data_IF_576009833262
#
_entry.id   IF_576009833262
#
_cell.length_a   1.000
_cell.length_b   1.000
_cell.length_c   1.000
_cell.angle_alpha   90.00
_cell.angle_beta   90.00
_cell.angle_gamma   90.00
#
_symmetry.space_group_name_H-M   'P 1'
#
loop_
_entity.id
_entity.type
_entity.pdbx_description
1 polymer ?
#
# COMPACT_ATOMS: atom_id res chain seq x y z
N UNK A 1 -0.81 45.10 -4.79
CA UNK A 1 -0.74 43.67 -5.68
C UNK A 1 -1.19 42.57 -4.77
N UNK A 2 -2.37 41.92 -4.42
CA UNK A 2 -2.51 41.01 -3.50
C UNK A 2 -2.09 39.79 -4.19
N UNK A 3 -1.17 39.21 -3.51
CA UNK A 3 -0.25 37.79 -3.61
C UNK A 3 -1.71 36.25 -3.60
N UNK A 4 -1.95 35.99 -5.36
CA UNK A 4 -2.57 34.72 -5.73
C UNK A 4 -2.83 34.08 -4.91
N UNK A 5 -2.17 33.65 -3.47
CA UNK A 5 -2.32 32.30 -2.97
C UNK A 5 -2.67 31.92 -2.22
N UNK A 6 -3.64 32.96 -1.55
CA UNK A 6 -5.12 32.38 -1.02
C UNK A 6 -5.96 32.00 -1.40
N UNK A 7 -6.08 31.25 -3.03
CA UNK A 7 -7.57 31.15 -3.38
C UNK A 7 -7.56 29.16 -3.82
N UNK A 8 -6.83 28.57 -3.21
CA UNK A 8 -7.09 27.38 -2.95
C UNK A 8 -6.28 26.38 -1.94
N UNK A 9 -6.57 26.96 -0.91
CA UNK A 9 -6.56 26.17 0.82
C UNK A 9 -7.73 25.09 0.81
N UNK A 10 -7.10 23.94 0.02
CA UNK A 10 -7.96 22.95 0.39
C UNK A 10 -8.19 22.63 1.88
N UNK A 11 -9.19 23.06 2.32
CA UNK A 11 -9.49 22.82 3.90
C UNK A 11 -10.17 21.42 4.02
N UNK A 12 -10.17 20.88 3.19
CA UNK A 12 -10.65 19.17 3.46
C UNK A 12 -9.55 18.03 3.59
N UNK A 13 -9.06 17.75 4.44
CA UNK A 13 -8.20 16.52 4.05
C UNK A 13 -8.44 15.44 3.01
N UNK A 14 -7.17 15.43 2.23
CA UNK A 14 -7.18 14.62 1.03
C UNK A 14 -7.44 13.23 1.68
N UNK A 15 -6.80 12.90 2.66
CA UNK A 15 -7.34 11.43 3.44
C UNK A 15 -8.37 11.43 3.52
N UNK A 16 -9.20 12.34 3.74
CA UNK A 16 -11.29 12.03 3.97
C UNK A 16 -11.59 11.70 2.76
N UNK A 17 -11.10 11.67 1.72
CA UNK A 17 -11.19 11.51 0.55
C UNK A 17 -10.75 10.35 -0.57
N UNK A 18 -9.94 9.79 0.09
CA UNK A 18 -9.24 8.47 0.06
C UNK A 18 -10.43 6.90 -0.03
N UNK A 19 -10.93 6.66 -1.69
CA UNK A 19 -11.63 5.47 -1.80
C UNK A 19 -11.01 4.08 -2.03
N UNK A 20 -11.34 3.05 -1.54
CA UNK A 20 -11.15 1.64 -1.52
C UNK A 20 -11.00 1.42 -3.48
N UNK A 21 -9.99 0.82 -3.94
CA UNK A 21 -10.09 0.10 -5.45
C UNK A 21 -9.86 -1.48 -4.95
N UNK A 22 -9.66 -2.14 -6.28
CA UNK A 22 -9.34 -3.24 -6.41
C UNK A 22 -8.35 -3.98 -5.50
N UNK A 23 -7.36 -3.09 -5.72
CA UNK A 23 -5.93 -3.15 -5.17
C UNK A 23 -5.45 -2.23 -4.35
N UNK A 24 -6.61 -1.45 -3.95
CA UNK A 24 -6.18 -0.61 -2.29
C UNK A 24 -7.27 -0.52 -1.44
N UNK A 25 -6.95 -0.49 -0.31
CA UNK A 25 -7.54 -0.56 1.10
C UNK A 25 -7.40 0.61 1.90
N UNK A 26 -7.98 1.27 2.68
CA UNK A 26 -7.64 2.62 3.28
C UNK A 26 -8.45 2.34 4.68
N UNK A 27 -7.51 2.19 5.32
CA UNK A 27 -8.36 2.02 7.24
C UNK A 27 -7.34 3.33 7.92
N UNK A 28 -8.82 4.16 7.95
CA UNK A 28 -8.49 5.57 7.96
C UNK A 28 -9.29 5.95 9.91
N UNK A 29 -8.23 6.40 11.03
CA UNK A 29 -8.54 6.56 12.26
C UNK A 29 -8.28 8.46 12.24
N UNK A 30 -9.23 9.20 12.65
CA UNK A 30 -9.35 10.12 13.13
C UNK A 30 -8.19 10.49 14.26
N UNK A 31 -7.57 11.73 14.17
CA UNK A 31 -6.53 11.68 15.00
C UNK A 31 -5.23 10.94 14.90
N UNK A 32 -4.99 10.46 13.91
CA UNK A 32 -3.65 9.42 13.33
C UNK A 32 -2.09 10.10 13.88
N UNK A 33 -1.94 9.40 14.89
CA UNK A 33 0.09 9.66 14.89
C UNK A 33 0.76 9.55 13.33
N UNK A 34 0.33 8.48 13.32
CA UNK A 34 1.32 7.48 12.21
C UNK A 34 0.60 7.14 10.84
N UNK A 35 0.98 7.24 9.59
CA UNK A 35 0.25 6.98 8.53
C UNK A 35 1.29 5.30 8.09
N UNK A 36 0.76 4.56 7.74
CA UNK A 36 1.49 3.39 7.31
C UNK A 36 1.08 2.97 5.77
N UNK A 37 1.99 2.80 4.89
CA UNK A 37 1.76 2.03 3.98
C UNK A 37 2.59 0.49 3.92
N UNK A 38 1.33 -0.02 3.97
CA UNK A 38 1.48 -2.09 3.18
C UNK A 38 1.54 -2.01 1.97
N UNK A 39 2.91 -2.12 1.08
CA UNK A 39 2.90 -2.53 -0.10
C UNK A 39 3.31 -3.80 0.26
N UNK A 40 2.08 -5.05 -0.85
CA UNK A 40 2.56 -6.29 -0.73
C UNK A 40 1.65 -7.37 -1.41
N UNK A 41 1.58 -8.53 -1.69
CA UNK A 41 1.05 -9.64 -2.23
C UNK A 41 -0.17 -10.28 -1.44
N UNK A 42 -0.13 -11.41 -1.28
CA UNK A 42 -1.05 -11.95 -0.68
C UNK A 42 -1.15 -12.47 1.07
N UNK A 43 0.76 -12.74 1.14
CA UNK A 43 0.67 -12.35 2.90
C UNK A 43 0.56 -11.26 3.46
N UNK A 44 0.52 -10.10 2.56
CA UNK A 44 -0.01 -8.79 2.82
C UNK A 44 -1.54 -8.48 3.08
N UNK A 45 -2.05 -8.94 2.35
CA UNK A 45 -3.50 -9.18 2.17
C UNK A 45 -4.21 -10.17 1.11
N UNK A 46 -4.97 -11.21 1.35
CA UNK A 46 -5.81 -11.92 0.51
C UNK A 46 -7.33 -12.14 0.92
N UNK A 47 -7.95 -11.52 -0.06
CA UNK A 47 -9.51 -11.69 -0.16
C UNK A 47 -10.08 -13.21 0.18
N UNK A 48 -11.50 -13.33 0.65
CA UNK A 48 -11.97 -14.78 0.63
C UNK A 48 -11.75 -15.14 -1.17
N UNK A 49 -11.08 -17.08 -0.91
CA UNK A 49 -11.28 -17.21 -2.33
C UNK A 49 -11.76 -18.80 -1.73
N UNK A 50 -12.65 -19.34 -1.87
CA UNK A 50 -13.67 -20.47 -1.31
C UNK A 50 -12.71 -21.65 -2.45
N UNK A 51 -12.42 -21.51 -3.70
CA UNK A 51 -12.03 -22.04 -4.32
C UNK A 51 -10.43 -23.05 -4.42
N UNK A 52 -10.32 -22.48 -3.47
CA UNK A 52 -8.43 -22.31 -2.47
C UNK A 52 -8.41 -22.71 -1.45
N UNK A 53 -10.08 -23.09 -0.85
CA UNK A 53 -10.43 -23.37 1.04
C UNK A 53 -9.64 -22.18 2.00
N UNK A 54 -9.54 -20.79 1.18
CA UNK A 54 -9.56 -19.54 1.84
C UNK A 54 -10.57 -18.76 2.22
N UNK A 55 -11.04 -18.96 3.48
CA UNK A 55 -12.27 -18.17 3.99
C UNK A 55 -12.04 -16.99 4.76
N UNK A 56 -10.56 -16.47 4.42
CA UNK A 56 -10.90 -15.09 5.34
C UNK A 56 -9.88 -13.90 4.62
N UNK A 57 -10.06 -12.79 5.26
CA UNK A 57 -10.00 -11.50 4.59
C UNK A 57 -9.14 -10.94 5.11
N UNK A 58 -7.49 -11.47 4.88
CA UNK A 58 -5.99 -11.28 5.95
C UNK A 58 -4.62 -11.79 5.01
N UNK A 59 -4.05 -11.73 5.73
CA UNK A 59 -2.51 -12.05 4.79
C UNK A 59 -2.48 -13.41 5.06
N UNK A 60 -2.29 -14.18 4.38
CA UNK A 60 -2.39 -15.93 3.60
C UNK A 60 -1.28 -16.52 4.90
N UNK A 61 0.17 -16.08 5.25
CA UNK A 61 0.35 -16.87 6.57
C UNK A 61 -0.21 -16.96 7.44
N UNK A 62 -1.31 -16.30 7.90
CA UNK A 62 -1.70 -16.24 8.90
C UNK A 62 -3.19 -16.95 9.24
N UNK A 63 -3.13 -17.11 10.54
CA UNK A 63 -4.44 -18.05 11.15
C UNK A 63 -6.28 -17.26 11.36
N UNK A 64 -5.88 -15.78 11.31
CA UNK A 64 -7.16 -14.71 11.26
C UNK A 64 -5.96 -13.07 10.92
N UNK A 65 -6.83 -12.19 11.20
CA UNK A 65 -6.74 -10.86 10.90
C UNK A 65 -5.98 -10.27 11.56
N UNK A 66 -6.15 -10.73 13.18
CA UNK A 66 -5.24 -10.36 14.22
C UNK A 66 -4.22 -10.50 14.32
N UNK A 67 -3.77 -11.80 13.67
CA UNK A 67 -2.28 -12.49 13.46
C UNK A 67 -1.14 -12.22 12.00
N UNK A 68 -1.70 -11.45 11.43
CA UNK A 68 -1.27 -11.02 10.19
C UNK A 68 0.00 -10.38 10.03
N UNK A 69 0.84 -10.04 10.19
CA UNK A 69 2.00 -8.56 10.53
C UNK A 69 1.56 -7.49 10.17
N UNK A 70 0.40 -6.96 9.13
CA UNK A 70 0.25 -5.82 8.75
C UNK A 70 -0.40 -5.35 10.53
N UNK A 71 -1.19 -6.41 10.84
CA UNK A 71 -2.32 -6.14 12.06
C UNK A 71 -1.59 -5.80 13.20
N UNK A 72 -0.37 -6.80 13.54
CA UNK A 72 0.60 -7.02 14.18
C UNK A 72 1.95 -5.68 14.21
N UNK A 73 1.84 -5.31 13.47
CA UNK A 73 2.53 -4.04 12.98
C UNK A 73 1.38 -2.80 13.55
N UNK A 74 0.64 -2.67 12.93
CA UNK A 74 0.02 -1.87 13.08
C UNK A 74 -0.58 -1.60 14.97
N UNK A 75 -0.86 -2.36 15.45
CA UNK A 75 -0.75 -2.92 16.86
C UNK A 75 0.32 -2.49 17.58
N UNK A 76 1.23 -2.70 17.52
CA UNK A 76 2.84 -2.62 18.08
C UNK A 76 2.95 -1.26 18.02
N UNK A 77 2.51 0.03 16.55
CA UNK A 77 3.18 1.09 16.47
C UNK A 77 1.73 1.83 17.24
N UNK A 78 0.17 1.49 17.26
CA UNK A 78 -0.34 2.11 18.52
C UNK A 78 -0.68 2.24 19.60
N UNK A 79 0.25 0.50 20.10
CA UNK A 79 0.95 0.99 21.49
C UNK A 79 2.12 2.10 21.92
N UNK A 80 2.65 2.14 20.93
CA UNK A 80 3.84 3.13 21.12
C UNK A 80 3.44 4.43 21.19
N UNK A 81 2.67 4.75 20.02
CA UNK A 81 2.34 6.22 19.40
C UNK A 81 0.95 6.42 18.92
N UNK A 82 0.35 6.15 19.58
CA UNK A 82 -1.21 6.28 19.82
C UNK A 82 -1.55 5.82 18.31
N UNK A 83 -2.92 6.52 17.99
CA UNK A 83 -4.15 5.84 16.94
C UNK A 83 -2.95 6.02 15.38
N UNK A 84 -2.99 4.79 14.52
CA UNK A 84 -2.29 4.68 13.18
C UNK A 84 -3.27 4.61 12.43
N UNK A 85 -3.46 5.04 10.87
CA UNK A 85 -3.75 4.89 10.15
C UNK A 85 -3.19 4.25 9.02
N UNK A 86 -3.42 3.31 8.27
CA UNK A 86 -2.84 2.44 7.64
C UNK A 86 -3.69 2.48 6.26
N UNK A 87 -2.59 2.06 4.92
CA UNK A 87 -3.56 1.63 3.67
C UNK A 87 -2.87 0.31 3.55
N UNK A 88 -3.39 -0.67 2.61
CA UNK A 88 -2.82 -2.02 1.88
C UNK A 88 -2.94 -1.69 0.56
N UNK A 89 -1.46 -2.18 -0.21
CA UNK A 89 -1.67 -1.99 -1.27
C UNK A 89 -1.15 -2.83 -2.26
N UNK A 90 -2.31 -4.20 -2.78
CA UNK A 90 -1.76 -5.01 -3.14
C UNK A 90 -0.99 -5.21 -4.38
N UNK A 91 0.41 -4.80 -4.49
CA UNK A 91 1.20 -5.50 -5.79
C UNK A 91 1.57 -6.26 -6.60
N UNK A 92 0.59 -7.71 -6.10
CA UNK A 92 1.06 -8.81 -6.85
C UNK A 92 0.72 -8.40 -8.80
N UNK A 93 0.02 -7.64 -9.31
CA UNK A 93 0.19 -7.29 -10.14
C UNK A 93 1.85 -6.75 -11.01
N UNK A 94 1.93 -5.97 -9.40
CA UNK A 94 3.39 -5.25 -10.04
C UNK A 94 4.61 -6.18 -10.31
N UNK A 95 4.34 -7.48 -9.31
CA UNK A 95 5.43 -8.95 -9.40
C UNK A 95 5.29 -9.67 -10.62
N UNK A 96 4.34 -9.57 -11.39
CA UNK A 96 4.18 -9.99 -12.57
C UNK A 96 4.36 -9.67 -13.75
N UNK A 97 4.85 -7.86 -13.73
CA UNK A 97 4.64 -7.20 -14.70
C UNK A 97 6.16 -6.05 -14.43
N UNK A 98 6.49 -6.16 -13.79
CA UNK A 98 7.88 -5.21 -13.23
C UNK A 98 8.28 -4.55 -14.30
N UNK A 99 8.39 -5.09 -15.53
CA UNK A 99 8.98 -4.12 -16.78
C UNK A 99 7.85 -3.25 -17.55
N UNK A 100 6.87 -2.76 -16.58
CA UNK A 100 5.56 -1.93 -17.10
C UNK A 100 5.70 -1.33 -16.01
N UNK A 101 6.47 -0.51 -15.53
CA UNK A 101 6.22 0.21 -14.37
C UNK A 101 5.42 1.05 -14.16
N UNK A 102 5.20 2.18 -15.42
CA UNK A 102 4.36 3.69 -15.41
C UNK A 102 2.82 2.85 -16.01
N UNK A 103 3.01 1.39 -16.53
CA UNK A 103 1.37 1.21 -16.92
C UNK A 103 0.49 0.51 -15.38
N UNK A 104 1.88 -0.22 -14.62
CA UNK A 104 1.21 -1.07 -13.78
C UNK A 104 1.27 0.33 -12.71
N UNK A 105 2.13 0.92 -12.18
CA UNK A 105 2.25 1.52 -11.08
C UNK A 105 1.14 2.81 -11.15
N UNK A 106 0.14 2.76 -12.02
CA UNK A 106 -0.65 3.92 -12.82
C UNK A 106 -1.73 3.72 -11.13
N UNK A 107 -2.70 2.28 -11.31
CA UNK A 107 -3.23 1.74 -10.85
C UNK A 107 -3.33 2.39 -9.07
N UNK A 108 -1.94 2.46 -8.56
CA UNK A 108 -1.77 2.92 -7.30
C UNK A 108 -1.49 4.72 -7.41
N UNK A 109 -1.86 5.69 -8.03
CA UNK A 109 -1.22 6.87 -7.85
C UNK A 109 -2.64 7.35 -7.03
N UNK A 110 -3.31 7.10 -6.59
CA UNK A 110 -4.18 7.49 -5.23
C UNK A 110 -3.65 6.89 -3.67
N UNK A 111 -2.71 6.15 -3.76
CA UNK A 111 -1.34 5.98 -2.20
C UNK A 111 -0.89 6.56 -2.31
N UNK A 112 -0.57 7.50 -3.02
CA UNK A 112 0.41 9.01 -2.94
C UNK A 112 -0.47 9.88 -1.62
N UNK A 113 -1.55 9.89 -2.33
CA UNK A 113 -1.85 11.03 -1.52
C UNK A 113 -2.47 10.56 -0.18
N UNK A 114 -2.15 9.77 0.34
CA UNK A 114 -2.24 8.92 1.47
C UNK A 114 -1.30 9.74 2.70
N UNK A 115 -0.21 9.80 2.09
CA UNK A 115 1.06 10.87 2.54
C UNK A 115 1.46 10.08 3.54
N UNK A 116 1.96 8.79 3.19
CA UNK A 116 2.15 7.73 4.43
C UNK A 116 3.67 8.56 4.90
N UNK A 117 3.90 8.13 6.27
CA UNK A 117 4.74 8.54 6.87
C UNK A 117 5.93 7.16 7.02
N UNK A 118 5.36 5.53 6.89
CA UNK A 118 6.02 4.86 6.92
C UNK A 118 5.54 4.01 5.46
N UNK A 119 6.67 3.48 4.82
CA UNK A 119 6.20 2.52 3.90
C UNK A 119 6.85 1.29 3.73
N UNK A 120 6.30 0.09 4.43
CA UNK A 120 6.56 -1.23 4.42
C UNK A 120 6.80 -1.98 2.92
N UNK A 121 7.63 -2.65 2.49
CA UNK A 121 7.44 -2.88 0.82
C UNK A 121 7.68 -4.64 1.06
N UNK A 122 6.46 -5.77 0.91
CA UNK A 122 7.50 -6.85 1.20
C UNK A 122 6.62 -7.56 -0.44
N UNK A 123 7.61 -8.05 -0.73
CA UNK A 123 7.32 -8.49 -2.69
C UNK A 123 7.75 -8.80 -2.72
N UNK A 124 8.05 -10.04 -3.71
CA UNK A 124 8.89 -10.75 -4.65
C UNK A 124 8.40 -12.15 -5.16
N UNK A 125 7.64 -12.93 -3.82
CA UNK A 125 7.77 -14.14 -3.91
C UNK A 125 6.95 -14.41 -5.54
N UNK A 126 6.45 -13.76 -5.77
CA UNK A 126 5.62 -13.90 -7.38
C UNK A 126 6.17 -13.42 -8.34
N UNK A 127 7.30 -12.66 -8.50
CA UNK A 127 7.90 -11.92 -10.18
C UNK A 127 8.04 -13.00 -10.76
N UNK A 128 7.54 -12.50 -11.79
CA UNK A 128 8.34 -13.52 -12.98
C UNK A 128 9.73 -13.83 -13.47
N UNK A 129 9.50 -15.65 -13.32
CA UNK A 129 11.41 -15.64 -13.42
C UNK A 129 11.71 -15.73 -14.67
N UNK A 130 10.94 -15.40 -15.49
CA UNK A 130 11.69 -14.68 -16.97
C UNK A 130 12.09 -13.61 -17.22
N UNK A 131 10.96 -12.53 -16.68
CA UNK A 131 11.68 -11.51 -16.67
C UNK A 131 12.76 -11.53 -15.40
N UNK A 132 13.05 -11.73 -14.50
CA UNK A 132 13.99 -11.86 -13.66
C UNK A 132 15.54 -12.29 -14.32
N UNK A 133 15.44 -13.10 -15.14
CA UNK A 133 16.58 -13.31 -15.83
C UNK A 133 17.14 -12.13 -17.16
N UNK A 134 15.90 -11.16 -17.38
CA UNK A 134 16.44 -10.26 -18.87
C UNK A 134 15.79 -8.96 -18.36
N UNK A 135 15.50 -8.49 -17.20
CA UNK A 135 15.42 -7.48 -16.84
C UNK A 135 15.82 -7.20 -15.67
N UNK A 136 16.43 -5.57 -15.20
CA UNK A 136 17.24 -5.45 -14.10
C UNK A 136 15.90 -5.53 -13.10
N UNK A 137 15.72 -6.32 -12.35
CA UNK A 137 14.87 -6.19 -11.00
C UNK A 137 14.59 -5.13 -9.79
N UNK A 138 15.81 -4.93 -9.64
CA UNK A 138 16.58 -3.82 -8.69
C UNK A 138 16.21 -2.22 -9.33
N UNK A 139 15.89 -1.77 -10.58
CA UNK A 139 15.82 -0.78 -10.70
C UNK A 139 14.63 -0.48 -11.20
N UNK A 140 13.52 -1.68 -11.21
CA UNK A 140 12.21 -1.53 -11.57
C UNK A 140 11.95 -1.52 -10.03
N UNK A 141 12.24 -2.24 -9.28
CA UNK A 141 12.03 -1.92 -7.67
C UNK A 141 12.06 -0.85 -6.75
N UNK A 142 13.30 0.18 -7.10
CA UNK A 142 14.04 1.64 -6.61
C UNK A 142 12.97 2.48 -7.66
N UNK A 143 12.27 2.72 -8.89
CA UNK A 143 11.68 3.06 -9.69
C UNK A 143 10.07 2.83 -9.04
N UNK A 144 9.92 1.59 -8.23
CA UNK A 144 8.46 1.29 -7.94
C UNK A 144 8.89 2.41 -6.40
N UNK A 145 9.44 2.52 -5.96
CA UNK A 145 9.94 2.46 -4.57
C UNK A 145 9.81 4.49 -4.40
N UNK A 146 10.11 5.01 -5.26
CA UNK A 146 10.37 6.38 -5.42
C UNK A 146 9.01 7.21 -5.99
N UNK A 147 8.17 5.96 -6.87
CA UNK A 147 7.09 6.55 -6.99
C UNK A 147 5.96 6.69 -6.12
N UNK A 148 6.08 5.86 -5.05
CA UNK A 148 5.21 5.89 -3.79
C UNK A 148 6.01 6.72 -2.99
N UNK A 149 7.06 7.52 -2.62
CA UNK A 149 7.79 8.24 -1.95
C UNK A 149 7.02 9.32 -2.43
N UNK A 150 7.05 9.74 -3.74
CA UNK A 150 7.06 10.98 -3.98
C UNK A 150 5.48 11.51 -3.93
N UNK A 151 5.01 12.30 -3.30
CA UNK A 151 4.24 13.03 -3.31
C UNK A 151 3.80 13.54 -4.48
#
# INVERSE_FOLDING_TARGET
>A
MKNNKDIFENTVSAVGQLKDTEYVTYHLKENAKLRVLFVGNSITRHGIKEEIGWTRDCGMAASCLEKDYVHLVVKGLEEKYGPVSYCIAQAVVWEYAFNRDEEVLAQFAGVREFDADIIILRIGENSDMELLKTEDYYKHFDFMAKFLFTP
#
